data_IF_223954669780
#
_entry.id   IF_223954669780
#
_cell.length_a   1.000
_cell.length_b   1.000
_cell.length_c   1.000
_cell.angle_alpha   90.00
_cell.angle_beta   90.00
_cell.angle_gamma   90.00
#
_symmetry.space_group_name_H-M   'P 1'
#
loop_
_entity.id
_entity.type
_entity.pdbx_description
1 polymer ?
#
# COMPACT_ATOMS: atom_id res chain seq x y z
N UNK A 1 58.02 34.98 24.80
CA UNK A 1 57.70 35.75 25.98
C UNK A 1 56.68 35.51 26.37
N UNK A 2 56.69 34.49 27.21
CA UNK A 2 55.06 34.54 28.17
C UNK A 2 55.08 36.02 29.56
N UNK A 3 54.07 36.70 28.83
CA UNK A 3 53.35 37.39 29.82
C UNK A 3 52.88 37.09 31.19
N UNK A 4 53.56 37.04 31.94
CA UNK A 4 53.17 36.74 33.25
C UNK A 4 51.72 37.83 33.46
N UNK A 5 50.51 37.29 33.18
CA UNK A 5 49.38 38.06 33.76
C UNK A 5 49.27 38.20 35.33
N UNK A 6 49.49 39.56 35.50
CA UNK A 6 49.34 39.72 37.31
C UNK A 6 47.95 39.47 37.25
N UNK A 7 47.87 38.50 38.32
CA UNK A 7 46.13 38.03 39.16
C UNK A 7 45.00 39.05 39.54
N UNK A 8 44.16 39.27 38.39
CA UNK A 8 43.26 39.79 38.66
C UNK A 8 42.27 39.61 39.80
N UNK A 9 42.41 40.98 40.90
CA UNK A 9 41.81 40.96 41.79
C UNK A 9 40.23 40.11 41.54
N UNK A 10 39.99 39.04 42.45
CA UNK A 10 38.71 38.86 41.96
C UNK A 10 37.74 39.14 43.42
N UNK A 11 35.94 39.13 43.17
CA UNK A 11 35.23 39.46 44.14
C UNK A 11 35.17 41.09 44.47
N UNK A 12 35.46 41.84 44.18
CA UNK A 12 35.21 43.69 43.74
C UNK A 12 33.91 44.09 44.07
N UNK A 13 32.87 43.66 43.49
CA UNK A 13 31.58 43.66 43.99
C UNK A 13 30.78 43.77 45.16
N UNK A 14 30.34 44.18 46.06
CA UNK A 14 29.79 44.39 46.93
C UNK A 14 28.02 44.21 46.69
N UNK A 15 26.70 43.26 47.64
CA UNK A 15 25.80 43.41 47.09
C UNK A 15 24.80 45.02 46.97
N UNK A 16 25.35 45.76 47.54
CA UNK A 16 25.22 46.96 47.63
C UNK A 16 25.59 47.92 46.42
N UNK A 17 26.62 47.59 45.93
CA UNK A 17 26.98 48.43 44.29
C UNK A 17 26.22 47.35 43.55
N UNK A 18 25.90 46.03 43.31
CA UNK A 18 25.14 45.34 42.54
C UNK A 18 24.22 46.17 42.61
N UNK A 19 23.04 46.16 43.66
CA UNK A 19 21.74 46.81 44.13
C UNK A 19 21.57 48.37 43.48
N UNK A 20 22.45 48.59 43.71
CA UNK A 20 22.52 50.29 43.23
C UNK A 20 23.30 50.85 41.76
N UNK A 21 23.76 49.78 41.53
CA UNK A 21 24.38 49.98 39.84
C UNK A 21 23.39 50.83 38.85
N UNK A 22 23.78 51.44 38.44
CA UNK A 22 23.31 52.44 37.18
C UNK A 22 23.64 51.70 35.86
N UNK A 23 23.03 51.94 35.01
CA UNK A 23 23.29 52.04 33.30
C UNK A 23 25.02 51.95 33.40
N UNK A 24 25.53 50.59 32.76
CA UNK A 24 26.96 50.37 31.98
C UNK A 24 27.37 48.82 32.68
N UNK A 25 28.32 48.57 32.26
CA UNK A 25 29.46 47.28 33.01
C UNK A 25 30.25 47.66 34.28
N UNK A 26 29.90 46.75 35.39
CA UNK A 26 30.50 47.15 36.47
C UNK A 26 31.39 45.70 36.46
N UNK A 27 32.81 45.51 37.19
CA UNK A 27 33.79 44.75 37.34
C UNK A 27 33.85 43.95 38.35
N UNK A 28 33.38 42.87 38.44
CA UNK A 28 33.40 42.05 39.98
C UNK A 28 34.87 40.80 39.91
N UNK A 29 35.80 41.54 38.67
CA UNK A 29 36.93 41.27 38.52
C UNK A 29 37.11 39.63 37.87
N UNK A 30 38.21 39.74 37.61
CA UNK A 30 38.57 38.08 37.12
C UNK A 30 37.60 37.36 35.91
N UNK A 31 37.77 38.76 35.31
CA UNK A 31 36.79 38.81 33.91
C UNK A 31 35.06 38.74 34.19
N UNK A 32 34.66 38.76 35.41
CA UNK A 32 32.95 38.95 35.88
C UNK A 32 32.84 40.11 35.92
N UNK A 33 31.84 40.77 34.94
CA UNK A 33 30.77 41.89 35.06
C UNK A 33 29.40 41.58 35.00
N UNK A 34 28.74 42.66 35.92
CA UNK A 34 27.60 43.05 35.81
C UNK A 34 27.02 44.23 35.08
N UNK A 35 26.15 43.65 33.92
CA UNK A 35 25.91 44.18 32.54
C UNK A 35 24.69 45.12 32.88
N UNK A 36 24.03 46.15 33.17
CA UNK A 36 22.84 46.67 33.16
C UNK A 36 22.72 47.78 31.87
N UNK A 37 21.10 47.40 31.76
CA UNK A 37 21.20 48.36 30.77
C UNK A 37 19.34 48.67 30.92
N UNK A 38 19.05 49.78 30.93
CA UNK A 38 17.93 50.41 31.26
C UNK A 38 17.16 49.91 32.28
N UNK A 39 16.09 48.80 32.39
CA UNK A 39 15.37 47.94 33.13
C UNK A 39 16.09 46.59 33.44
N UNK A 40 17.02 46.53 32.09
CA UNK A 40 17.76 45.09 32.34
C UNK A 40 18.74 44.77 32.78
N UNK A 41 19.18 43.84 33.62
CA UNK A 41 20.70 43.50 34.55
C UNK A 41 20.81 41.99 33.91
N UNK A 42 22.45 41.98 33.87
CA UNK A 42 23.06 40.26 32.99
C UNK A 42 24.61 40.21 33.75
N UNK A 43 24.76 39.28 34.44
CA UNK A 43 25.70 38.75 34.52
C UNK A 43 27.03 38.32 33.17
N UNK A 44 27.72 38.52 33.05
CA UNK A 44 28.56 38.64 31.57
C UNK A 44 30.13 38.08 31.91
N UNK A 45 30.64 37.03 31.89
CA UNK A 45 31.87 36.31 31.82
C UNK A 45 32.69 36.51 30.48
N UNK A 46 33.79 37.42 30.58
CA UNK A 46 34.99 37.57 29.23
C UNK A 46 35.80 36.65 29.83
N UNK A 47 36.43 36.15 28.66
CA UNK A 47 37.49 35.45 28.94
C UNK A 47 38.13 35.42 27.34
N UNK A 48 39.73 35.20 27.35
CA UNK A 48 40.23 34.55 26.34
C UNK A 48 40.07 33.57 25.87
N UNK A 49 39.67 33.08 24.88
CA UNK A 49 39.47 31.12 24.12
C UNK A 49 41.30 31.31 23.80
N UNK A 50 41.57 29.55 23.47
CA UNK A 50 42.75 29.32 23.27
C UNK A 50 42.87 29.73 21.72
N UNK A 51 41.91 30.17 21.28
CA UNK A 51 42.36 30.60 19.84
C UNK A 51 42.80 32.23 19.28
N UNK A 52 43.20 32.92 21.25
CA UNK A 52 43.31 34.26 20.83
C UNK A 52 41.86 35.06 21.21
N UNK A 53 40.82 34.70 20.35
CA UNK A 53 39.52 35.26 20.69
C UNK A 53 39.31 35.94 21.99
N UNK A 54 38.36 37.05 22.55
CA UNK A 54 38.14 37.83 23.88
C UNK A 54 36.40 37.19 23.64
N UNK A 55 35.53 35.77 23.68
CA UNK A 55 34.50 35.70 23.41
C UNK A 55 33.30 36.52 24.92
N UNK A 56 32.38 37.06 25.10
CA UNK A 56 31.20 37.09 26.22
C UNK A 56 30.28 35.84 26.09
N UNK A 57 30.79 35.68 27.67
CA UNK A 57 29.58 34.22 27.73
C UNK A 57 28.55 35.10 28.97
N UNK A 58 27.07 34.78 28.18
CA UNK A 58 26.17 35.68 29.60
C UNK A 58 26.02 34.19 29.91
N UNK A 59 26.01 34.29 31.64
CA UNK A 59 25.73 33.84 33.03
C UNK A 59 24.49 33.73 33.49
N UNK A 60 23.44 34.88 32.95
CA UNK A 60 22.16 34.70 33.18
C UNK A 60 21.93 36.48 33.69
N UNK A 61 20.34 36.14 33.97
CA UNK A 61 19.78 37.68 34.56
C UNK A 61 20.43 37.97 35.78
N UNK A 62 20.61 38.98 35.95
CA UNK A 62 21.03 39.61 37.43
C UNK A 62 19.70 40.05 37.99
N UNK A 63 19.12 39.28 39.11
CA UNK A 63 18.15 39.92 40.18
C UNK A 63 18.79 40.66 41.15
N UNK A 64 18.32 42.39 41.29
CA UNK A 64 18.30 43.21 42.01
C UNK A 64 16.97 43.77 42.75
N UNK A 65 15.89 43.24 42.57
CA UNK A 65 15.06 44.12 43.27
C UNK A 65 15.06 44.16 44.55
N UNK A 66 16.01 43.09 45.50
CA UNK A 66 15.94 43.36 46.79
C UNK A 66 17.70 43.03 47.51
N UNK A 67 18.27 43.60 48.65
CA UNK A 67 19.61 43.19 48.85
C UNK A 67 19.87 41.39 49.14
N UNK A 68 18.60 40.60 48.86
CA UNK A 68 19.10 39.22 49.34
C UNK A 68 18.81 38.79 47.84
N UNK A 69 18.24 38.95 46.89
CA UNK A 69 18.15 38.52 45.53
C UNK A 69 19.15 39.24 44.89
N UNK A 70 19.68 40.35 45.12
CA UNK A 70 21.35 41.02 44.86
C UNK A 70 22.67 39.77 44.85
N UNK A 71 22.20 39.86 46.39
CA UNK A 71 23.36 38.71 46.86
C UNK A 71 23.47 37.37 46.26
N UNK A 72 22.18 36.92 46.43
CA UNK A 72 22.35 35.11 45.56
C UNK A 72 22.92 35.78 44.29
N UNK A 73 22.38 36.36 43.44
CA UNK A 73 22.73 36.83 41.66
C UNK A 73 23.88 36.62 42.15
N UNK A 74 24.81 37.69 43.16
CA UNK A 74 26.22 38.08 42.94
C UNK A 74 26.77 36.72 43.01
N UNK A 75 26.44 35.77 43.80
CA UNK A 75 26.93 34.66 44.36
C UNK A 75 26.79 33.31 43.53
N UNK A 76 25.68 33.56 42.95
CA UNK A 76 25.49 32.52 41.69
C UNK A 76 26.68 32.45 40.46
N UNK A 77 26.81 33.96 40.04
CA UNK A 77 27.43 34.22 39.17
C UNK A 77 29.10 34.26 39.27
N UNK A 78 29.04 34.35 40.78
CA UNK A 78 30.54 34.10 40.99
C UNK A 78 30.80 32.47 41.13
N UNK A 79 29.99 31.79 41.72
CA UNK A 79 30.01 30.17 41.15
C UNK A 79 30.44 29.81 39.97
N UNK A 80 29.39 30.36 38.89
CA UNK A 80 29.39 30.11 37.48
C UNK A 80 30.90 30.71 36.82
N UNK A 81 30.84 31.72 36.91
CA UNK A 81 32.47 32.53 36.71
C UNK A 81 33.76 31.26 37.36
N UNK A 82 33.40 31.33 38.25
CA UNK A 82 34.67 30.10 38.77
C UNK A 82 34.68 28.81 38.04
N UNK A 83 33.16 27.95 37.92
CA UNK A 83 33.68 26.68 36.78
C UNK A 83 33.50 27.48 35.34
N UNK A 84 33.72 28.23 34.94
CA UNK A 84 34.03 28.50 33.65
C UNK A 84 35.17 28.57 33.71
N UNK A 85 35.95 29.46 34.47
CA UNK A 85 37.76 29.60 34.78
C UNK A 85 37.97 28.44 34.96
N UNK A 86 37.44 27.01 35.60
CA UNK A 86 37.84 25.77 35.47
C UNK A 86 38.21 25.21 34.54
N UNK A 87 37.17 24.98 33.77
CA UNK A 87 37.30 24.82 32.27
C UNK A 87 38.16 25.32 31.21
N UNK A 88 38.32 26.38 31.39
CA UNK A 88 39.67 27.39 30.48
C UNK A 88 40.98 26.49 31.13
N UNK A 89 41.16 26.36 32.33
CA UNK A 89 41.85 25.76 33.29
C UNK A 89 42.56 24.20 32.48
N UNK A 90 41.32 23.70 32.44
CA UNK A 90 41.27 22.29 31.27
C UNK A 90 41.45 22.12 30.15
N UNK A 91 41.60 23.84 29.22
CA UNK A 91 41.54 23.79 27.84
C UNK A 91 40.56 23.82 26.93
N UNK A 92 39.22 23.82 27.91
CA UNK A 92 37.60 23.83 27.06
C UNK A 92 37.02 24.89 27.23
N UNK A 93 37.04 24.97 25.93
CA UNK A 93 35.91 26.58 25.60
C UNK A 93 34.50 26.63 26.70
N UNK A 94 34.27 27.98 27.74
CA UNK A 94 32.98 27.25 28.08
C UNK A 94 32.12 27.52 27.76
N UNK A 95 32.32 27.73 26.47
CA UNK A 95 30.89 28.45 25.63
C UNK A 95 30.17 27.26 24.70
N UNK A 96 31.50 26.42 24.26
CA UNK A 96 31.24 25.42 23.76
C UNK A 96 31.00 24.07 24.16
N UNK A 97 31.37 24.11 25.45
CA UNK A 97 30.82 23.09 26.58
C UNK A 97 29.68 23.16 26.71
N UNK A 98 28.82 24.66 27.36
CA UNK A 98 27.62 24.64 27.33
C UNK A 98 26.77 24.14 26.16
N UNK A 99 27.08 24.99 25.00
CA UNK A 99 26.55 25.11 23.81
C UNK A 99 26.25 23.04 23.16
N UNK A 100 27.10 22.34 23.35
CA UNK A 100 27.28 21.03 23.74
C UNK A 100 25.98 20.29 24.34
N UNK A 101 26.52 20.59 26.01
CA UNK A 101 25.41 20.48 26.54
C UNK A 101 23.89 20.93 26.02
N UNK A 102 23.77 21.81 25.60
CA UNK A 102 21.98 21.98 25.00
C UNK A 102 21.83 21.34 24.41
N UNK A 103 22.61 20.94 23.17
CA UNK A 103 22.41 20.47 21.51
C UNK A 103 21.90 18.80 22.42
N UNK A 104 23.15 18.17 23.31
CA UNK A 104 22.76 16.75 23.71
C UNK A 104 21.35 16.81 24.77
N UNK A 105 21.12 17.81 25.88
CA UNK A 105 20.07 18.15 26.00
C UNK A 105 18.48 17.59 25.10
N UNK A 106 19.21 18.94 23.84
CA UNK A 106 17.89 18.60 22.57
C UNK A 106 17.56 17.29 22.17
N UNK A 107 18.91 16.86 21.73
CA UNK A 107 18.71 15.89 21.51
C UNK A 107 17.99 14.25 22.34
N UNK A 108 18.19 14.48 23.16
CA UNK A 108 17.90 13.64 24.78
C UNK A 108 16.47 14.16 24.42
N UNK A 109 15.67 14.93 24.42
CA UNK A 109 14.36 15.12 24.48
C UNK A 109 13.77 14.50 23.34
N UNK A 110 14.19 15.37 22.27
CA UNK A 110 14.00 14.60 20.71
C UNK A 110 13.69 12.92 20.80
N UNK A 111 15.14 12.39 21.49
CA UNK A 111 15.11 10.68 21.21
C UNK A 111 13.82 10.71 22.33
N UNK A 112 13.88 10.97 23.59
CA UNK A 112 12.35 10.31 23.96
C UNK A 112 10.68 10.31 23.30
N UNK A 113 10.73 11.98 23.08
CA UNK A 113 9.43 11.78 22.19
C UNK A 113 9.27 10.84 20.76
N UNK A 114 10.74 10.34 20.13
CA UNK A 114 10.44 9.69 18.98
C UNK A 114 10.21 8.37 19.62
N UNK A 115 10.58 7.60 20.74
CA UNK A 115 10.55 6.62 21.60
C UNK A 115 9.55 6.13 22.19
N UNK A 116 8.72 7.82 22.73
CA UNK A 116 7.24 7.41 22.79
C UNK A 116 6.04 7.75 21.92
N UNK A 117 6.24 8.02 20.46
CA UNK A 117 5.31 7.92 19.61
C UNK A 117 5.90 6.44 19.26
N UNK A 118 7.12 5.69 18.97
CA UNK A 118 7.58 4.72 18.40
C UNK A 118 5.97 3.51 19.49
N UNK A 119 6.06 3.73 20.67
CA UNK A 119 5.34 3.08 21.63
C UNK A 119 3.95 3.15 20.90
N UNK A 120 3.51 4.25 21.22
CA UNK A 120 2.36 4.55 21.25
C UNK A 120 1.85 4.28 19.45
N UNK A 121 2.47 3.98 18.30
CA UNK A 121 2.39 3.96 16.87
C UNK A 121 2.28 2.25 17.20
N UNK A 122 1.18 1.52 16.94
CA UNK A 122 0.60 0.46 16.80
C UNK A 122 0.02 0.34 15.49
N UNK A 123 -0.31 -1.47 15.24
CA UNK A 123 -0.50 -1.97 14.30
C UNK A 123 -1.32 -1.35 13.16
N UNK A 124 -2.51 -1.23 14.14
CA UNK A 124 -3.43 -0.97 13.39
C UNK A 124 -3.53 0.36 13.02
N UNK A 125 -3.07 1.42 13.66
CA UNK A 125 -2.20 3.01 13.41
C UNK A 125 -1.77 2.87 12.04
N UNK A 126 -0.67 1.94 12.14
CA UNK A 126 0.36 2.17 11.23
C UNK A 126 -0.97 1.38 10.07
N UNK A 127 -1.39 0.46 9.87
CA UNK A 127 -1.92 -0.11 8.93
C UNK A 127 -2.89 1.07 8.00
N UNK A 128 -4.00 1.79 8.90
CA UNK A 128 -4.76 2.88 8.85
C UNK A 128 -4.29 3.85 8.35
N UNK A 129 -3.29 4.40 8.98
CA UNK A 129 -2.26 5.37 8.17
C UNK A 129 -1.87 5.33 6.59
N UNK A 130 -1.40 4.05 6.55
CA UNK A 130 -0.84 3.89 5.03
C UNK A 130 -2.33 3.59 4.46
N UNK A 131 -3.39 2.90 4.67
CA UNK A 131 -4.30 3.09 3.95
C UNK A 131 -5.14 4.04 3.58
N UNK A 132 -5.28 4.87 4.48
CA UNK A 132 -5.39 6.64 3.86
C UNK A 132 -4.67 7.21 3.06
N UNK A 133 -3.32 6.97 3.40
CA UNK A 133 -2.71 7.53 2.27
C UNK A 133 -1.68 6.94 0.90
N UNK A 134 -2.47 5.95 1.05
CA UNK A 134 -1.97 5.15 -0.04
C UNK A 134 -2.53 4.20 -0.52
N UNK A 135 -3.57 3.46 -0.16
CA UNK A 135 -4.16 2.49 -0.48
C UNK A 135 -5.58 3.15 -1.10
N UNK A 136 -6.35 4.00 -0.04
CA UNK A 136 -7.39 4.58 -0.67
C UNK A 136 -7.42 5.79 -2.16
N UNK A 137 -6.61 6.49 -2.41
CA UNK A 137 -5.95 7.24 -3.44
C UNK A 137 -6.16 6.31 -4.95
N UNK A 138 -5.29 5.30 -4.39
CA UNK A 138 -4.91 4.15 -5.44
C UNK A 138 -5.91 3.12 -6.38
N UNK A 139 -6.57 2.72 -5.20
CA UNK A 139 -7.63 1.65 -5.22
C UNK A 139 -9.17 2.65 -5.24
N UNK A 140 -9.99 1.26 -5.98
CA UNK A 140 -11.53 1.51 -6.13
C UNK A 140 -11.90 2.08 -4.82
N UNK A 141 -12.92 2.27 -4.53
CA UNK A 141 -13.47 2.63 -2.78
C UNK A 141 -13.77 1.08 -1.87
N UNK A 142 -14.75 -0.05 -2.77
CA UNK A 142 -14.84 -1.43 -2.45
C UNK A 142 -13.43 -2.04 -2.40
N UNK A 143 -12.32 -1.93 -3.79
CA UNK A 143 -11.01 -2.77 -2.69
C UNK A 143 -10.39 -2.14 -1.39
N UNK A 144 -10.70 -0.49 -1.76
CA UNK A 144 -9.58 0.30 -0.33
C UNK A 144 -10.02 -0.49 0.93
N UNK A 145 -11.46 -0.62 1.24
CA UNK A 145 -12.39 -1.00 2.29
C UNK A 145 -11.70 -2.58 2.65
N UNK A 146 -12.06 -3.15 1.79
CA UNK A 146 -11.53 -4.47 1.98
C UNK A 146 -10.33 -4.71 1.92
N UNK A 147 -9.52 -3.94 1.59
CA UNK A 147 -7.93 -4.00 1.95
C UNK A 147 -7.73 -4.31 3.43
N UNK A 148 -8.28 -2.59 4.09
CA UNK A 148 -8.22 -2.58 5.85
C UNK A 148 -9.09 -3.57 6.14
N UNK A 149 -10.14 -3.86 6.40
CA UNK A 149 -10.88 -4.93 6.57
C UNK A 149 -10.79 -6.75 7.04
N UNK A 150 -9.81 -6.48 5.67
CA UNK A 150 -8.96 -8.12 5.59
C UNK A 150 -8.35 -8.07 6.94
N UNK A 151 -7.39 -6.97 7.32
CA UNK A 151 -6.35 -7.43 8.28
C UNK A 151 -7.13 -7.50 9.58
N UNK A 152 -7.98 -6.49 9.58
CA UNK A 152 -8.66 -6.45 11.18
C UNK A 152 -9.54 -7.59 11.55
N UNK A 153 -9.98 -8.35 9.97
CA UNK A 153 -10.73 -9.63 10.10
C UNK A 153 -9.79 -10.95 10.88
N UNK A 154 -8.58 -11.09 10.01
CA UNK A 154 -7.17 -11.75 10.14
C UNK A 154 -6.52 -11.95 10.97
N UNK A 155 -5.94 -10.61 11.70
CA UNK A 155 -4.73 -10.15 12.41
C UNK A 155 -5.37 -10.47 14.06
N UNK A 156 -5.01 -11.10 14.55
CA UNK A 156 -5.45 -11.14 16.38
C UNK A 156 -5.39 -10.05 16.90
N UNK A 157 -6.53 -9.24 17.66
CA UNK A 157 -6.81 -8.50 18.50
C UNK A 157 -5.34 -7.75 19.34
N UNK A 158 -4.73 -8.94 19.99
CA UNK A 158 -3.98 -8.59 20.29
C UNK A 158 -2.56 -8.26 19.82
N UNK A 159 -2.28 -8.72 18.71
CA UNK A 159 -1.40 -8.14 17.64
C UNK A 159 -1.23 -6.99 16.68
N UNK A 160 -2.99 -6.69 16.46
CA UNK A 160 -3.20 -5.75 16.04
C UNK A 160 -3.28 -4.20 16.57
N UNK A 161 -3.29 -4.15 18.13
CA UNK A 161 -2.91 -3.28 18.64
C UNK A 161 -2.12 -2.96 19.48
N UNK A 162 -0.88 -4.09 19.14
CA UNK A 162 0.59 -4.01 19.98
C UNK A 162 1.13 -3.34 19.13
N UNK A 163 2.60 -2.08 19.81
CA UNK A 163 3.55 -1.51 19.43
C UNK A 163 3.58 -2.24 17.91
N UNK A 164 3.83 -1.34 16.81
CA UNK A 164 4.59 -1.86 15.36
C UNK A 164 5.76 -2.62 15.95
N UNK A 165 6.51 -1.81 16.48
CA UNK A 165 8.18 -2.07 17.06
C UNK A 165 8.15 -3.12 17.44
N UNK A 166 7.30 -4.23 18.62
CA UNK A 166 7.29 -4.92 19.31
C UNK A 166 6.96 -6.24 18.74
N UNK A 167 6.11 -6.31 17.23
CA UNK A 167 5.81 -7.38 16.96
C UNK A 167 6.84 -8.18 15.98
N UNK A 168 7.05 -9.87 16.56
CA UNK A 168 8.32 -10.26 15.63
C UNK A 168 7.61 -11.48 15.11
N UNK A 169 8.66 -11.92 14.38
CA UNK A 169 8.15 -12.81 13.08
C UNK A 169 7.41 -14.30 13.69
N UNK A 170 7.95 -14.75 14.57
CA UNK A 170 7.19 -15.55 15.50
C UNK A 170 5.55 -15.94 15.95
N UNK A 171 5.40 -14.80 16.87
CA UNK A 171 4.30 -14.20 17.43
C UNK A 171 3.34 -13.81 16.39
N UNK A 172 3.69 -12.73 15.20
CA UNK A 172 3.07 -12.59 14.01
C UNK A 172 2.82 -13.86 13.42
N UNK A 173 3.71 -14.98 12.74
CA UNK A 173 2.98 -16.47 12.13
C UNK A 173 2.26 -16.76 13.55
N UNK A 174 2.55 -16.94 14.29
CA UNK A 174 1.81 -17.86 15.50
C UNK A 174 -0.02 -17.09 15.07
N UNK A 175 0.21 -15.62 15.35
CA UNK A 175 -1.43 -14.77 15.04
C UNK A 175 -1.96 -15.26 13.63
N UNK A 176 -1.17 -15.23 13.11
CA UNK A 176 -1.47 -15.53 11.39
C UNK A 176 -2.01 -17.11 11.50
N UNK A 177 -1.45 -18.11 12.42
CA UNK A 177 -1.74 -19.37 11.71
C UNK A 177 -2.89 -19.63 12.67
N UNK A 178 -3.46 -18.23 13.77
CA UNK A 178 -4.83 -18.92 14.61
C UNK A 178 -6.02 -18.95 13.37
N UNK A 179 -5.89 -18.35 12.64
CA UNK A 179 -6.46 -18.12 10.86
C UNK A 179 -7.25 -19.75 10.60
N UNK A 180 -6.17 -21.15 10.92
CA UNK A 180 -6.11 -22.19 10.72
C UNK A 180 -5.52 -23.15 11.24
N UNK A 181 -6.52 -24.13 11.62
CA UNK A 181 -5.49 -25.43 12.56
C UNK A 181 -4.01 -25.99 11.26
N UNK A 182 -2.73 -25.17 11.81
CA UNK A 182 -1.52 -25.90 10.98
C UNK A 182 -1.21 -26.97 11.61
N UNK A 183 -1.98 -28.27 11.51
CA UNK A 183 -1.97 -29.61 12.03
C UNK A 183 -0.86 -30.16 10.49
N UNK A 184 -0.93 -29.57 9.63
CA UNK A 184 -0.49 -30.61 8.26
C UNK A 184 0.54 -29.57 7.81
N UNK A 185 1.56 -29.61 7.89
CA UNK A 185 2.88 -28.83 7.03
C UNK A 185 2.63 -29.36 5.07
N UNK A 186 1.47 -29.99 4.52
CA UNK A 186 1.30 -30.19 3.58
C UNK A 186 0.08 -29.68 2.52
N UNK A 187 -0.84 -29.25 3.26
CA UNK A 187 -1.82 -28.46 2.82
C UNK A 187 -1.46 -26.69 2.62
N UNK A 188 -1.80 -26.68 1.08
CA UNK A 188 -2.18 -25.48 0.52
C UNK A 188 -2.06 -24.32 1.16
N UNK A 189 -1.00 -23.53 1.52
CA UNK A 189 -1.51 -21.96 2.01
C UNK A 189 -3.04 -21.42 1.78
N UNK A 190 -4.31 -20.90 1.98
CA UNK A 190 -5.15 -20.37 1.55
C UNK A 190 -4.66 -19.05 0.89
N UNK A 191 -4.97 -18.47 -0.26
CA UNK A 191 -4.61 -17.72 -0.69
C UNK A 191 -5.38 -16.51 0.26
N UNK A 192 -6.43 -16.30 0.78
CA UNK A 192 -5.88 -15.48 1.91
C UNK A 192 -5.43 -14.75 2.80
N UNK A 193 -4.18 -15.81 3.56
CA UNK A 193 -3.48 -15.63 3.95
C UNK A 193 -2.14 -14.87 3.80
N UNK A 194 -2.06 -15.24 2.07
CA UNK A 194 -1.19 -14.58 1.41
C UNK A 194 -1.47 -13.75 1.31
N UNK A 195 -2.66 -12.93 0.63
CA UNK A 195 -3.03 -11.53 0.91
C UNK A 195 -2.60 -11.07 2.07
N UNK A 196 -3.01 -11.36 3.05
CA UNK A 196 -3.39 -10.52 4.57
C UNK A 196 -1.67 -10.24 4.95
N UNK A 197 -0.73 -11.48 4.40
CA UNK A 197 0.79 -11.24 4.81
C UNK A 197 1.23 -10.36 3.63
N UNK A 198 0.94 -10.35 2.54
CA UNK A 198 1.15 -9.05 1.63
C UNK A 198 0.83 -7.68 2.31
N UNK A 199 -0.13 -7.56 2.61
CA UNK A 199 -0.51 -5.88 3.12
C UNK A 199 -0.27 -5.83 4.11
N UNK A 200 0.67 -6.54 5.17
CA UNK A 200 1.64 -6.73 6.15
C UNK A 200 2.75 -6.19 5.84
N UNK A 201 3.11 -6.80 5.10
CA UNK A 201 4.63 -6.54 4.14
C UNK A 201 4.85 -5.09 3.54
N UNK A 202 3.66 -4.33 3.79
CA UNK A 202 3.85 -3.27 3.01
C UNK A 202 3.08 -2.10 4.04
N UNK A 203 2.69 -2.55 5.26
CA UNK A 203 2.69 -1.36 6.28
C UNK A 203 4.06 -1.72 6.87
N UNK A 204 4.41 -2.85 7.18
CA UNK A 204 5.90 -3.30 8.08
C UNK A 204 7.43 -2.27 7.03
N UNK A 205 7.22 -1.99 5.56
CA UNK A 205 7.97 -1.55 4.65
C UNK A 205 7.51 -0.06 4.89
N UNK A 206 6.47 0.36 4.75
CA UNK A 206 6.70 2.03 5.19
C UNK A 206 6.50 1.94 7.12
N UNK A 207 6.53 1.29 7.45
CA UNK A 207 6.69 1.59 8.86
C UNK A 207 8.66 2.33 8.90
N UNK A 208 9.35 1.01 8.42
CA UNK A 208 10.73 1.03 8.65
C UNK A 208 10.78 2.34 7.82
N UNK A 209 10.71 2.69 6.56
CA UNK A 209 11.00 3.76 5.88
C UNK A 209 10.75 4.81 6.58
N UNK A 210 9.14 5.05 7.19
CA UNK A 210 9.59 6.32 8.63
C UNK A 210 10.27 6.57 10.00
N UNK A 211 11.24 4.75 9.93
CA UNK A 211 11.51 4.77 11.16
C UNK A 211 10.82 4.18 12.13
N UNK A 212 9.53 4.40 12.61
CA UNK A 212 8.83 3.35 13.94
C UNK A 212 8.93 1.79 14.19
N UNK A 213 9.68 1.26 13.19
CA UNK A 213 10.56 -0.31 13.44
C UNK A 213 11.94 -0.40 12.44
N UNK A 214 12.25 -1.24 13.27
CA UNK A 214 13.76 -1.80 12.18
C UNK A 214 13.65 -3.03 11.36
N UNK A 215 12.93 -4.17 11.71
CA UNK A 215 12.42 -4.98 11.02
C UNK A 215 10.84 -4.94 10.65
N UNK A 216 11.25 -6.20 9.50
CA UNK A 216 9.90 -6.64 8.48
C UNK A 216 9.43 -8.10 9.15
N UNK A 217 8.73 -8.42 10.41
CA UNK A 217 8.37 -9.79 10.18
C UNK A 217 7.64 -10.48 9.02
N UNK A 218 6.72 -9.88 8.59
CA UNK A 218 6.23 -10.24 7.47
C UNK A 218 6.71 -10.75 6.07
N UNK A 219 8.44 -10.49 6.34
CA UNK A 219 9.08 -10.73 5.27
C UNK A 219 9.87 -11.91 5.21
N UNK A 220 9.93 -12.27 6.89
CA UNK A 220 10.76 -13.16 7.24
C UNK A 220 9.80 -14.44 7.27
N UNK A 221 8.41 -14.69 7.11
CA UNK A 221 7.62 -14.98 7.28
C UNK A 221 7.28 -15.64 5.90
N UNK A 222 7.19 -15.00 4.83
CA UNK A 222 7.48 -14.92 3.68
C UNK A 222 8.60 -16.29 3.15
N UNK A 223 9.43 -15.97 3.92
CA UNK A 223 10.71 -16.88 3.37
C UNK A 223 10.25 -18.93 3.88
N UNK A 224 10.08 -18.39 5.11
CA UNK A 224 9.33 -19.91 5.94
C UNK A 224 8.09 -20.58 5.24
N UNK A 225 7.31 -19.89 4.81
CA UNK A 225 5.91 -20.30 3.55
C UNK A 225 6.65 -20.41 2.96
N UNK A 226 7.75 -20.11 1.94
CA UNK A 226 8.36 -21.05 0.48
C UNK A 226 8.91 -22.31 0.82
N UNK A 227 9.85 -22.15 1.85
CA UNK A 227 10.40 -23.55 2.45
C UNK A 227 8.88 -24.46 2.61
N UNK A 228 8.37 -23.65 3.28
CA UNK A 228 7.02 -25.01 3.30
C UNK A 228 5.92 -25.77 2.64
N UNK A 229 6.08 -24.37 1.37
CA UNK A 229 5.01 -24.87 -0.39
C UNK A 229 5.98 -25.58 -0.56
N UNK A 230 4.80 -26.85 -1.15
CA UNK A 230 5.56 -27.80 -2.27
C UNK A 230 5.64 -26.42 -3.30
N UNK A 231 6.12 -26.23 -5.02
CA UNK A 231 6.55 -25.58 -5.54
C UNK A 231 5.20 -26.20 -6.94
N UNK A 232 4.14 -25.68 -6.05
CA UNK A 232 2.78 -25.66 -6.86
C UNK A 232 2.50 -24.78 -8.23
N UNK A 233 2.57 -25.56 -8.92
CA UNK A 233 2.63 -24.63 -10.73
C UNK A 233 1.71 -23.76 -10.55
N UNK A 234 1.93 -22.47 -11.09
CA UNK A 234 0.71 -21.58 -10.55
C UNK A 234 -0.27 -22.14 -11.04
N UNK A 235 -1.50 -22.45 -10.67
CA UNK A 235 -2.25 -23.16 -11.30
C UNK A 235 -2.94 -22.67 -12.39
N UNK A 236 -2.80 -23.08 -13.45
CA UNK A 236 -3.90 -22.54 -14.59
C UNK A 236 -4.65 -22.63 -14.18
N UNK A 237 -5.71 -21.49 -14.27
CA UNK A 237 -7.50 -21.56 -13.98
C UNK A 237 -7.58 -22.93 -14.84
N UNK A 238 -8.46 -24.15 -13.99
CA UNK A 238 -8.56 -24.71 -14.68
C UNK A 238 -9.72 -24.69 -15.83
N UNK A 239 -9.34 -24.86 -17.11
CA UNK A 239 -10.32 -24.72 -18.54
C UNK A 239 -10.75 -25.77 -18.98
N UNK A 240 -11.85 -25.74 -19.72
CA UNK A 240 -12.16 -26.33 -20.74
C UNK A 240 -11.56 -27.09 -21.77
N UNK A 241 -11.14 -28.14 -21.82
CA UNK A 241 -10.52 -28.54 -23.38
C UNK A 241 -11.80 -27.81 -24.65
N UNK A 242 -10.78 -27.48 -25.48
CA UNK A 242 -11.80 -26.34 -26.50
C UNK A 242 -12.88 -27.36 -27.15
N UNK A 243 -12.42 -28.71 -27.73
CA UNK A 243 -12.94 -29.59 -28.15
C UNK A 243 -14.58 -30.19 -27.37
N UNK A 244 -14.72 -30.00 -25.91
CA UNK A 244 -15.63 -30.10 -25.64
C UNK A 244 -16.19 -28.95 -24.90
N UNK A 245 -15.94 -27.87 -26.12
CA UNK A 245 -16.80 -26.45 -25.59
C UNK A 245 -18.16 -26.35 -26.73
N UNK A 246 -18.42 -26.74 -27.70
CA UNK A 246 -19.62 -27.29 -28.19
C UNK A 246 -20.49 -27.56 -27.98
N UNK A 247 -20.35 -28.88 -27.12
CA UNK A 247 -20.77 -29.72 -26.20
C UNK A 247 -21.36 -29.70 -25.01
N UNK A 248 -20.73 -28.36 -24.43
CA UNK A 248 -21.22 -27.16 -23.27
C UNK A 248 -21.95 -26.49 -23.62
N UNK A 249 -21.41 -25.65 -24.69
CA UNK A 249 -22.78 -25.03 -25.69
C UNK A 249 -24.04 -25.36 -25.65
N UNK A 250 -24.25 -26.33 -26.48
CA UNK A 250 -25.48 -27.46 -26.67
C UNK A 250 -26.46 -27.52 -25.12
N UNK A 251 -25.63 -27.51 -24.20
CA UNK A 251 -26.25 -28.07 -22.83
C UNK A 251 -26.42 -26.47 -22.40
N UNK A 252 -25.99 -25.34 -22.30
CA UNK A 252 -26.18 -24.09 -22.35
C UNK A 252 -27.24 -23.42 -22.67
N UNK A 253 -27.41 -23.70 -24.01
CA UNK A 253 -28.32 -23.16 -24.79
C UNK A 253 -29.89 -23.62 -24.03
N UNK A 254 -29.78 -25.12 -23.53
CA UNK A 254 -30.74 -25.55 -22.93
C UNK A 254 -31.50 -25.14 -21.93
N UNK A 255 -30.29 -24.58 -20.99
CA UNK A 255 -30.23 -23.89 -19.61
C UNK A 255 -31.62 -22.53 -19.35
N UNK A 256 -32.46 -22.67 -18.79
CA UNK A 256 -33.06 -21.57 -18.36
C UNK A 256 -32.76 -20.57 -17.27
N UNK A 257 -33.02 -19.17 -18.14
CA UNK A 257 -32.78 -18.05 -16.83
C UNK A 257 -31.85 -17.04 -17.53
N UNK A 258 -31.80 -16.17 -16.82
CA UNK A 258 -31.01 -14.72 -17.33
C UNK A 258 -29.41 -15.03 -17.22
N UNK A 259 -29.16 -15.97 -16.30
CA UNK A 259 -27.82 -16.05 -15.82
C UNK A 259 -26.73 -17.34 -16.78
N UNK A 260 -27.98 -17.96 -17.44
CA UNK A 260 -27.40 -18.71 -18.37
C UNK A 260 -27.32 -18.31 -20.04
N UNK A 261 -28.11 -17.28 -19.95
CA UNK A 261 -27.88 -16.71 -21.19
C UNK A 261 -26.62 -15.52 -20.86
N UNK A 262 -26.42 -14.87 -20.29
CA UNK A 262 -25.35 -14.34 -19.78
C UNK A 262 -23.83 -14.68 -20.02
N UNK A 263 -23.80 -15.95 -19.36
CA UNK A 263 -22.78 -17.39 -19.48
C UNK A 263 -22.82 -17.24 -21.20
N UNK A 264 -23.95 -17.72 -21.66
CA UNK A 264 -23.81 -18.05 -22.75
C UNK A 264 -23.06 -16.68 -24.02
N UNK A 265 -23.66 -15.49 -23.73
CA UNK A 265 -22.91 -14.21 -24.22
C UNK A 265 -21.52 -14.37 -24.01
N UNK A 266 -21.19 -14.74 -22.32
CA UNK A 266 -19.54 -14.89 -22.10
C UNK A 266 -19.06 -15.03 -22.71
N UNK A 267 -19.59 -16.68 -22.78
CA UNK A 267 -18.76 -17.12 -23.85
C UNK A 267 -18.83 -17.46 -25.47
N UNK A 268 -19.74 -16.65 -26.29
CA UNK A 268 -19.69 -16.15 -27.16
C UNK A 268 -18.67 -14.95 -27.70
N UNK A 269 -18.61 -13.94 -26.83
CA UNK A 269 -17.56 -12.71 -26.41
C UNK A 269 -16.13 -12.92 -26.22
N UNK A 270 -15.71 -14.17 -25.66
CA UNK A 270 -14.47 -13.83 -24.75
C UNK A 270 -14.55 -13.52 -23.70
N UNK A 271 -15.29 -12.71 -23.18
CA UNK A 271 -15.77 -11.73 -22.31
C UNK A 271 -15.43 -12.14 -20.68
N UNK A 272 -14.78 -11.61 -19.92
CA UNK A 272 -14.82 -11.61 -18.63
C UNK A 272 -15.94 -11.18 -17.76
N UNK A 273 -16.41 -12.19 -16.94
CA UNK A 273 -17.74 -12.62 -16.01
C UNK A 273 -18.14 -10.81 -15.60
N UNK A 274 -17.33 -9.40 -15.33
CA UNK A 274 -17.79 -8.65 -14.80
C UNK A 274 -18.26 -7.88 -16.06
N UNK A 275 -17.62 -8.46 -17.37
CA UNK A 275 -17.99 -7.53 -18.23
C UNK A 275 -19.34 -7.81 -18.83
N UNK A 276 -19.57 -8.91 -19.02
CA UNK A 276 -21.10 -9.72 -19.51
C UNK A 276 -21.76 -9.34 -18.32
N UNK A 277 -21.99 -9.40 -17.05
CA UNK A 277 -22.61 -9.19 -15.76
C UNK A 277 -23.11 -7.94 -15.58
N UNK A 278 -21.89 -6.70 -15.94
CA UNK A 278 -22.47 -5.49 -15.98
C UNK A 278 -22.52 -4.62 -16.67
N UNK A 279 -23.01 -5.17 -18.51
CA UNK A 279 -23.44 -4.72 -19.21
C UNK A 279 -24.84 -4.00 -19.36
N UNK A 280 -24.58 -3.02 -20.23
CA UNK A 280 -25.59 -2.29 -19.95
C UNK A 280 -26.07 -2.02 -21.29
N UNK A 281 -27.34 -1.62 -21.80
CA UNK A 281 -27.68 -1.44 -23.60
C UNK A 281 -27.07 -0.25 -24.12
N UNK A 282 -26.37 0.67 -23.50
CA UNK A 282 -25.88 1.97 -24.25
C UNK A 282 -24.54 1.30 -24.27
N UNK A 283 -24.12 0.39 -24.42
CA UNK A 283 -22.98 0.26 -24.15
C UNK A 283 -22.68 -0.92 -25.96
N UNK A 284 -23.73 -1.15 -26.51
CA UNK A 284 -23.86 -1.56 -27.76
C UNK A 284 -24.59 -0.77 -28.96
N UNK A 285 -24.10 -0.79 -29.84
CA UNK A 285 -24.48 -0.27 -31.27
C UNK A 285 -24.79 -1.88 -31.76
N UNK A 286 -26.04 -2.23 -32.07
CA UNK A 286 -26.88 -3.48 -32.29
C UNK A 286 -26.41 -3.48 -33.56
N UNK A 287 -26.54 -2.21 -34.43
CA UNK A 287 -27.00 -2.14 -35.96
C UNK A 287 -25.32 -2.50 -36.46
N UNK A 288 -24.31 -2.13 -35.78
CA UNK A 288 -22.95 -2.11 -36.59
C UNK A 288 -22.49 -3.72 -35.90
N UNK A 289 -23.23 -4.16 -34.97
CA UNK A 289 -22.67 -4.95 -34.55
C UNK A 289 -21.77 -5.61 -33.33
N UNK A 290 -21.50 -4.32 -32.45
CA UNK A 290 -20.43 -4.17 -31.53
C UNK A 290 -20.89 -3.52 -30.37
N UNK A 291 -20.09 -3.85 -29.42
CA UNK A 291 -20.42 -3.55 -27.68
C UNK A 291 -18.87 -2.63 -27.12
N UNK A 292 -18.70 -1.93 -27.26
CA UNK A 292 -18.12 -1.05 -26.42
C UNK A 292 -18.01 -0.78 -25.14
N UNK A 293 -17.18 -1.23 -24.36
CA UNK A 293 -16.36 -2.03 -23.06
C UNK A 293 -15.93 -0.10 -22.61
N UNK A 294 -16.87 0.79 -22.04
CA UNK A 294 -15.70 1.58 -21.45
C UNK A 294 -14.38 1.57 -20.52
N UNK A 295 -13.91 2.06 -20.24
CA UNK A 295 -12.02 2.11 -20.06
C UNK A 295 -12.07 2.05 -18.08
N UNK A 296 -13.78 2.65 -17.66
CA UNK A 296 -13.51 2.76 -16.29
C UNK A 296 -14.52 1.48 -15.92
N UNK A 297 -14.54 0.32 -16.53
CA UNK A 297 -15.01 -0.83 -16.05
C UNK A 297 -14.07 -2.03 -16.99
N UNK A 298 -12.96 -1.46 -17.70
CA UNK A 298 -11.82 -2.25 -18.10
C UNK A 298 -10.57 -2.40 -16.84
N UNK A 299 -10.31 -4.28 -16.68
CA UNK A 299 -8.99 -3.87 -15.73
C UNK A 299 -7.75 -3.16 -16.39
N UNK A 300 -8.12 -3.19 -17.85
CA UNK A 300 -6.36 -2.31 -18.58
C UNK A 300 -6.38 -1.16 -18.34
N UNK A 301 -7.88 -0.49 -17.77
CA UNK A 301 -8.22 1.39 -18.37
C UNK A 301 -7.84 2.00 -19.68
N UNK A 302 -8.26 0.84 -20.87
CA UNK A 302 -8.49 1.27 -21.81
C UNK A 302 -9.70 0.71 -22.25
N UNK A 303 -10.53 1.74 -23.68
CA UNK A 303 -11.84 1.10 -24.26
C UNK A 303 -11.71 -0.04 -25.00
N UNK A 304 -12.57 -0.70 -24.91
CA UNK A 304 -12.45 -2.32 -25.50
C UNK A 304 -13.56 -2.49 -26.43
N UNK A 305 -13.85 -3.07 -27.85
CA UNK A 305 -14.61 -2.61 -28.50
C UNK A 305 -14.72 -4.30 -28.89
N UNK A 306 -15.70 -4.96 -28.52
CA UNK A 306 -15.81 -6.67 -29.23
C UNK A 306 -16.91 -6.34 -30.44
N UNK A 307 -16.41 -7.31 -31.14
CA UNK A 307 -17.61 -7.57 -32.59
C UNK A 307 -18.21 -8.82 -32.20
N UNK A 308 -19.40 -8.61 -32.55
CA UNK A 308 -20.76 -9.15 -32.16
C UNK A 308 -20.58 -10.58 -33.16
N UNK A 309 -21.10 -11.71 -32.85
CA UNK A 309 -21.46 -13.22 -34.01
C UNK A 309 -22.97 -12.56 -34.11
N UNK A 310 -23.38 -13.37 -34.93
CA UNK A 310 -25.15 -13.70 -35.06
C UNK A 310 -26.01 -14.13 -34.21
N UNK A 311 -25.09 -15.52 -33.70
CA UNK A 311 -25.04 -15.38 -31.97
C UNK A 311 -25.08 -15.10 -30.75
N UNK A 312 -24.12 -14.07 -30.61
CA UNK A 312 -24.33 -12.84 -29.93
C UNK A 312 -25.55 -12.24 -29.87
N UNK A 313 -25.70 -11.83 -31.07
CA UNK A 313 -26.78 -10.85 -31.35
C UNK A 313 -28.34 -11.31 -30.91
N UNK A 314 -28.31 -12.80 -31.10
CA UNK A 314 -29.80 -13.15 -30.90
C UNK A 314 -29.80 -13.83 -29.31
N UNK A 315 -28.88 -13.98 -28.57
CA UNK A 315 -29.01 -13.60 -27.00
C UNK A 315 -29.32 -12.23 -26.45
N UNK A 316 -28.40 -11.07 -27.19
CA UNK A 316 -29.19 -10.11 -27.01
C UNK A 316 -30.35 -9.49 -27.39
N UNK A 317 -31.15 -9.82 -28.50
CA UNK A 317 -32.23 -9.89 -29.07
C UNK A 317 -33.17 -10.48 -28.19
N UNK A 318 -32.79 -11.75 -27.33
CA UNK A 318 -33.81 -12.49 -26.45
C UNK A 318 -33.67 -11.82 -25.31
N UNK A 319 -33.19 -10.98 -24.38
CA UNK A 319 -32.96 -9.81 -23.43
C UNK A 319 -33.66 -8.68 -23.31
N UNK A 320 -34.13 -8.31 -24.98
CA UNK A 320 -34.95 -6.84 -25.00
C UNK A 320 -35.94 -7.28 -24.24
N UNK A 321 -36.52 -5.81 -23.89
CA UNK A 321 -37.32 -5.48 -22.51
C UNK A 321 -37.52 -6.30 -21.19
N UNK A 322 -36.49 -6.76 -20.83
CA UNK A 322 -36.37 -7.14 -19.19
C UNK A 322 -35.78 -6.18 -18.49
N UNK A 323 -35.04 -5.41 -19.07
CA UNK A 323 -34.76 -4.22 -17.98
C UNK A 323 -34.15 -3.13 -19.00
N UNK A 324 -34.76 -1.86 -18.67
CA UNK A 324 -34.54 -0.19 -19.36
C UNK A 324 -32.66 -0.40 -19.41
N UNK A 325 -31.86 -0.65 -18.87
CA UNK A 325 -30.53 -0.20 -18.56
C UNK A 325 -29.72 -1.57 -18.52
N UNK A 326 -29.82 -2.34 -17.69
CA UNK A 326 -29.18 -3.83 -17.71
C UNK A 326 -29.35 -4.87 -18.96
N UNK A 327 -28.50 -5.85 -20.07
CA UNK A 327 -29.08 -6.41 -20.71
C UNK A 327 -28.90 -7.56 -19.76
N UNK A 328 -28.48 -7.86 -18.46
CA UNK A 328 -28.69 -9.21 -17.88
C UNK A 328 -28.89 -8.54 -16.74
N UNK A 329 -30.34 -8.66 -16.09
CA UNK A 329 -30.53 -7.83 -14.64
C UNK A 329 -30.76 -9.06 -13.86
N UNK A 330 -30.91 -8.77 -12.66
CA UNK A 330 -30.63 -9.25 -11.36
C UNK A 330 -32.56 -9.92 -11.56
N UNK A 331 -32.77 -11.08 -11.24
CA UNK A 331 -34.36 -11.58 -11.48
C UNK A 331 -35.06 -11.50 -10.01
N UNK A 332 -34.21 -10.79 -8.91
CA UNK A 332 -34.63 -10.68 -7.22
C UNK A 332 -34.30 -9.42 -6.75
N UNK A 333 -33.45 -8.58 -8.07
CA UNK A 333 -33.44 -6.97 -7.41
C UNK A 333 -33.40 -6.19 -8.69
N UNK A 334 -34.64 -5.34 -8.29
CA UNK A 334 -34.69 -4.04 -9.23
C UNK A 334 -33.77 -3.40 -9.58
N UNK A 335 -33.33 -2.59 -10.94
CA UNK A 335 -32.06 -1.84 -11.05
C UNK A 335 -31.17 -2.84 -10.53
N UNK A 336 -30.54 -3.72 -10.15
CA UNK A 336 -29.81 -3.98 -10.45
C UNK A 336 -28.81 -5.14 -11.22
N UNK A 337 -27.48 -5.33 -11.60
CA UNK A 337 -27.24 -6.64 -12.22
C UNK A 337 -26.95 -7.55 -11.32
N UNK A 338 -27.01 -8.92 -12.25
CA UNK A 338 -26.69 -10.06 -11.32
C UNK A 338 -25.69 -10.01 -10.72
N UNK A 339 -25.81 -11.05 -9.32
CA UNK A 339 -24.57 -10.81 -8.82
C UNK A 339 -23.02 -11.88 -9.17
N UNK A 340 -21.89 -12.02 -8.87
CA UNK A 340 -20.75 -12.78 -9.57
C UNK A 340 -20.96 -13.80 -9.63
N UNK A 341 -21.10 -14.26 -8.50
CA UNK A 341 -21.77 -15.99 -8.66
C UNK A 341 -22.83 -16.58 -9.25
N UNK A 342 -23.52 -15.83 -10.45
CA UNK A 342 -24.93 -16.33 -10.78
C UNK A 342 -24.36 -17.17 -12.37
N UNK A 343 -23.30 -16.91 -13.27
CA UNK A 343 -22.50 -17.57 -13.99
C UNK A 343 -22.01 -18.83 -13.21
N UNK A 344 -21.44 -18.98 -12.06
CA UNK A 344 -21.18 -20.08 -11.29
C UNK A 344 -21.53 -20.98 -11.30
N UNK A 345 -22.92 -20.54 -10.57
CA UNK A 345 -24.16 -21.35 -10.51
C UNK A 345 -24.24 -22.28 -11.49
N UNK A 346 -24.58 -21.31 -12.95
CA UNK A 346 -25.31 -21.81 -13.76
C UNK A 346 -24.01 -23.10 -14.47
N UNK A 347 -22.78 -22.88 -14.38
CA UNK A 347 -21.49 -23.97 -14.43
C UNK A 347 -21.75 -25.02 -13.61
N UNK A 348 -21.90 -24.67 -12.25
CA UNK A 348 -22.42 -25.57 -11.17
C UNK A 348 -23.47 -26.83 -11.14
N UNK A 349 -24.59 -26.56 -11.66
CA UNK A 349 -25.94 -26.73 -12.37
C UNK A 349 -25.26 -27.88 -13.42
N UNK A 350 -24.73 -27.11 -14.33
CA UNK A 350 -24.25 -28.07 -15.47
C UNK A 350 -23.16 -28.90 -15.26
N UNK A 351 -23.17 -29.47 -14.11
CA UNK A 351 -21.82 -29.88 -13.49
C UNK A 351 -20.48 -29.76 -13.70
N UNK A 352 -20.05 -28.50 -14.23
CA UNK A 352 -18.54 -28.09 -14.52
C UNK A 352 -17.98 -27.75 -13.70
N UNK A 353 -18.15 -27.57 -12.82
CA UNK A 353 -17.76 -26.59 -10.97
C UNK A 353 -15.92 -26.60 -10.55
N UNK A 354 -16.27 -28.36 -10.66
CA UNK A 354 -14.55 -29.32 -11.02
C UNK A 354 -13.68 -29.06 -11.78
N UNK A 355 -14.55 -29.05 -13.13
CA UNK A 355 -13.93 -29.19 -14.53
C UNK A 355 -13.08 -27.52 -14.96
N UNK A 356 -13.89 -26.51 -14.57
CA UNK A 356 -13.88 -25.47 -15.39
C UNK A 356 -13.93 -24.37 -14.61
N UNK A 357 -13.67 -23.14 -14.76
CA UNK A 357 -13.96 -21.68 -14.06
C UNK A 357 -14.96 -20.79 -15.45
N UNK A 358 -15.55 -19.99 -15.15
CA UNK A 358 -16.36 -19.22 -15.78
C UNK A 358 -14.87 -18.44 -16.54
N UNK A 359 -13.83 -18.09 -15.94
CA UNK A 359 -12.60 -16.97 -16.54
C UNK A 359 -12.07 -18.87 -17.14
N UNK A 360 -12.10 -19.31 -17.15
CA UNK A 360 -11.12 -20.76 -18.07
C UNK A 360 -11.71 -21.20 -19.12
N UNK A 361 -13.14 -21.05 -19.00
CA UNK A 361 -14.18 -21.59 -20.03
C UNK A 361 -14.51 -20.34 -21.18
N UNK A 362 -14.75 -18.60 -21.06
CA UNK A 362 -14.70 -18.28 -21.33
C UNK A 362 -13.42 -17.49 -22.16
N UNK A 363 -12.43 -17.39 -21.38
CA UNK A 363 -11.22 -17.17 -22.30
C UNK A 363 -9.55 -18.06 -22.30
N UNK A 364 -9.47 -19.10 -21.34
CA UNK A 364 -8.53 -19.46 -21.52
C UNK A 364 -9.35 -20.71 -22.74
N UNK A 365 -10.18 -21.22 -22.77
CA UNK A 365 -10.35 -22.26 -23.70
C UNK A 365 -10.69 -21.67 -24.82
N UNK A 366 -10.89 -20.00 -25.15
CA UNK A 366 -11.19 -19.72 -26.99
C UNK A 366 -9.54 -19.36 -26.74
N UNK A 367 -8.68 -18.93 -26.37
CA UNK A 367 -7.42 -18.77 -26.50
C UNK A 367 -6.64 -19.54 -26.98
N UNK A 368 -6.70 -20.84 -26.26
CA UNK A 368 -6.39 -22.22 -26.51
C UNK A 368 -7.09 -22.73 -28.13
N UNK A 369 -8.34 -22.74 -27.99
CA UNK A 369 -8.56 -22.98 -29.32
C UNK A 369 -7.90 -22.34 -30.32
N UNK A 370 -7.80 -20.58 -30.61
CA UNK A 370 -7.66 -19.94 -31.36
C UNK A 370 -6.04 -19.65 -31.97
N UNK A 371 -5.12 -20.35 -30.93
CA UNK A 371 -3.88 -20.62 -31.40
C UNK A 371 -3.53 -21.92 -31.48
N UNK A 372 -4.14 -23.08 -31.11
CA UNK A 372 -3.63 -24.49 -31.45
C UNK A 372 -4.63 -24.89 -32.98
N UNK A 373 -5.85 -24.00 -33.66
CA UNK A 373 -6.35 -24.27 -34.72
C UNK A 373 -5.63 -23.26 -35.57
N UNK A 374 -4.91 -22.59 -35.09
CA UNK A 374 -4.34 -21.65 -35.66
C UNK A 374 -5.50 -20.25 -36.43
N UNK A 375 -6.49 -20.18 -36.06
CA UNK A 375 -7.44 -19.57 -36.03
C UNK A 375 -7.46 -18.03 -36.77
N UNK A 376 -6.41 -17.38 -35.89
CA UNK A 376 -6.01 -16.43 -36.09
C UNK A 376 -4.65 -16.38 -35.69
N UNK A 377 -3.39 -14.63 -35.66
CA UNK A 377 -2.30 -14.51 -35.21
C UNK A 377 -2.80 -14.93 -33.67
N UNK A 378 -1.39 -14.81 -32.68
CA UNK A 378 -1.21 -14.16 -31.91
C UNK A 378 -2.01 -12.70 -31.13
N UNK A 379 -1.05 -11.71 -31.64
CA UNK A 379 -1.82 -10.40 -31.59
C UNK A 379 -3.68 -10.05 -31.62
N UNK A 380 -3.60 -10.77 -32.61
CA UNK A 380 -5.10 -10.45 -32.73
C UNK A 380 -5.88 -11.14 -31.56
N UNK A 381 -5.31 -12.41 -30.92
CA UNK A 381 -6.16 -13.19 -30.39
C UNK A 381 -6.31 -12.39 -28.69
N UNK A 382 -4.61 -12.05 -28.75
CA UNK A 382 -4.53 -11.08 -27.40
C UNK A 382 -5.27 -9.89 -27.35
N UNK A 383 -5.44 -9.22 -28.70
CA UNK A 383 -6.75 -8.10 -28.69
C UNK A 383 -8.12 -7.96 -28.74
N UNK A 384 -8.63 -9.66 -29.06
CA UNK A 384 -9.50 -10.01 -28.67
C UNK A 384 -9.93 -10.24 -27.30
N UNK A 385 -8.99 -10.73 -26.58
CA UNK A 385 -8.90 -10.77 -24.77
C UNK A 385 -8.68 -9.32 -24.28
N UNK A 386 -8.73 -8.48 -24.83
CA UNK A 386 -8.09 -7.62 -24.06
C UNK A 386 -7.22 -7.05 -23.30
N UNK A 387 -5.78 -8.38 -23.59
CA UNK A 387 -4.50 -8.35 -22.70
C UNK A 387 -3.61 -7.16 -23.07
N UNK A 388 -3.09 -6.68 -22.12
CA UNK A 388 -2.15 -5.79 -22.43
C UNK A 388 -0.98 -6.45 -22.66
N UNK A 389 -0.15 -5.91 -23.81
CA UNK A 389 1.06 -6.09 -24.56
C UNK A 389 2.06 -5.62 -23.02
N UNK A 390 2.82 -7.07 -22.56
CA UNK A 390 3.85 -7.03 -22.18
C UNK A 390 5.42 -6.30 -22.53
N UNK A 391 5.32 -6.34 -23.53
CA UNK A 391 6.56 -5.41 -24.24
C UNK A 391 6.54 -4.36 -24.30
N UNK A 392 6.68 -3.52 -23.35
CA UNK A 392 6.71 -1.79 -23.19
C UNK A 392 7.44 -0.94 -24.48
N UNK A 393 7.96 -2.04 -25.27
CA UNK A 393 8.55 -1.12 -26.86
C UNK A 393 7.73 -1.53 -27.77
N UNK A 394 7.25 -2.52 -27.73
CA UNK A 394 6.03 -2.65 -28.69
C UNK A 394 4.53 -1.97 -28.18
N UNK A 395 4.39 -2.17 -27.54
CA UNK A 395 3.03 -1.39 -26.83
C UNK A 395 3.34 0.11 -27.21
N UNK A 396 4.41 1.06 -27.27
CA UNK A 396 4.64 2.31 -27.51
C UNK A 396 3.86 2.64 -28.88
N UNK A 397 4.72 1.50 -29.91
CA UNK A 397 4.42 1.86 -31.43
C UNK A 397 2.95 1.20 -32.39
N UNK A 398 2.88 -0.24 -31.52
CA UNK A 398 1.76 -0.83 -32.05
C UNK A 398 0.25 -0.47 -31.87
N UNK A 399 -0.38 0.63 -32.94
CA UNK A 399 -1.75 0.82 -32.37
C UNK A 399 -2.85 0.57 -33.10
N UNK A 400 -2.31 -0.70 -34.25
CA UNK A 400 -3.01 -1.37 -34.98
C UNK A 400 -4.52 -2.51 -33.95
N UNK A 401 -5.91 -2.18 -34.07
CA UNK A 401 -6.94 -2.28 -33.40
C UNK A 401 -7.52 -3.86 -34.11
N UNK A 402 -6.70 -4.29 -35.54
CA UNK A 402 -7.19 -5.37 -35.74
C UNK A 402 -8.75 -5.89 -36.15
N UNK A 403 -9.26 -4.80 -36.40
CA UNK A 403 -10.89 -4.93 -35.81
C UNK A 403 -11.45 -6.05 -36.88
N UNK A 404 -11.02 -6.01 -38.64
CA UNK A 404 -11.70 -6.99 -39.45
C UNK A 404 -10.76 -8.37 -38.62
N UNK A 405 -9.99 -8.29 -38.16
CA UNK A 405 -9.10 -10.01 -37.96
C UNK A 405 -9.90 -10.33 -36.69
N UNK A 406 -10.14 -9.57 -35.75
CA UNK A 406 -10.64 -9.81 -34.72
C UNK A 406 -12.48 -10.51 -34.56
N UNK A 407 -12.96 -9.33 -35.82
CA UNK A 407 -14.40 -9.84 -36.40
C UNK A 407 -14.92 -11.29 -36.87
N UNK A 408 -13.80 -11.47 -37.79
CA UNK A 408 -13.39 -12.55 -38.03
C UNK A 408 -13.42 -13.76 -37.39
N UNK A 409 -12.41 -13.73 -36.32
CA UNK A 409 -12.13 -14.50 -35.02
C UNK A 409 -13.05 -14.61 -34.32
N UNK A 410 -13.93 -14.08 -33.66
CA UNK A 410 -15.05 -14.59 -33.04
C UNK A 410 -16.35 -14.90 -33.80
N UNK A 411 -16.61 -14.48 -35.23
CA UNK A 411 -17.39 -15.06 -35.91
C UNK A 411 -17.10 -16.81 -35.79
N UNK A 412 -15.76 -17.15 -36.05
CA UNK A 412 -15.13 -18.61 -36.46
C UNK A 412 -15.33 -19.57 -35.03
N UNK A 413 -15.45 -18.58 -34.09
CA UNK A 413 -15.25 -19.04 -32.70
C UNK A 413 -16.81 -19.03 -32.47
N UNK A 414 -17.69 -18.34 -32.98
CA UNK A 414 -19.25 -18.88 -32.79
C UNK A 414 -19.77 -20.06 -33.29
N UNK A 415 -18.85 -20.36 -34.84
CA UNK A 415 -19.44 -20.88 -35.57
C UNK A 415 -18.82 -22.42 -35.07
N UNK A 416 -17.61 -22.45 -34.28
CA UNK A 416 -16.85 -23.74 -33.61
C UNK A 416 -17.96 -24.26 -32.61
N UNK A 417 -18.43 -23.07 -31.93
CA UNK A 417 -18.76 -23.70 -30.54
C UNK A 417 -20.50 -23.81 -31.13
N UNK A 418 -20.73 -24.01 -32.58
CA UNK A 418 -22.26 -24.35 -32.98
C UNK A 418 -22.06 -25.75 -33.84
N UNK A 419 -21.33 -26.11 -34.15
CA UNK A 419 -20.78 -27.39 -34.44
C UNK A 419 -21.44 -28.37 -33.29
N UNK A 420 -22.02 -29.58 -34.05
CA UNK A 420 -22.61 -30.76 -33.05
C UNK A 420 -21.17 -31.42 -32.49
N UNK A 421 -21.27 -31.76 -31.40
CA UNK A 421 -20.38 -32.65 -30.85
C UNK A 421 -20.24 -33.73 -31.51
N UNK A 422 -18.93 -33.96 -32.40
CA UNK A 422 -18.37 -35.11 -33.12
C UNK A 422 -18.20 -36.61 -31.98
N UNK A 423 -18.53 -37.35 -31.30
CA UNK A 423 -17.96 -38.04 -30.71
C UNK A 423 -17.08 -38.94 -31.33
N UNK A 424 -16.00 -38.56 -31.00
CA UNK A 424 -14.94 -40.20 -31.25
C UNK A 424 -15.37 -41.03 -31.33
N UNK A 425 -16.49 -41.87 -31.14
CA UNK A 425 -16.90 -43.23 -31.06
C UNK A 425 -16.74 -43.79 -32.77
N UNK A 426 -16.07 -44.38 -33.77
CA UNK A 426 -15.76 -45.22 -34.35
C UNK A 426 -16.99 -46.11 -33.98
N UNK A 427 -18.22 -46.65 -34.23
CA UNK A 427 -18.72 -47.92 -34.36
C UNK A 427 -18.12 -49.25 -34.71
N UNK A 428 -17.33 -50.30 -34.02
CA UNK A 428 -16.79 -51.20 -34.10
C UNK A 428 -17.95 -51.79 -34.94
N UNK A 429 -17.96 -51.89 -36.09
CA UNK A 429 -19.29 -52.96 -37.53
C UNK A 429 -18.88 -54.51 -36.13
N UNK A 430 -20.07 -55.15 -35.97
CA UNK A 430 -20.14 -56.46 -35.93
C UNK A 430 -20.21 -57.20 -36.98
N UNK A 431 -19.27 -58.09 -36.68
CA UNK A 431 -18.73 -59.42 -37.44
C UNK A 431 -19.95 -60.59 -37.95
#
# INVERSE_FOLDING_TARGET
>A
MARIQAAAKLHQLTTREVLAAGDGDLTDGGGLLLRVRDASASWVFRFTAASGRRPEMGLGAAHRGSAKQAGESLTTARSQAHAARELLRQGIDPIDERDGRREAARRAVEEAKAEQQRQHLTLARAARGYHERVIEPTRTTKHAAQWIASLEHHVPEALWHAPIASIEAPALLAGLSTVRSLADPRERVPETLQRVRQRLDSVFEDAIFHGHCTTNPAAAIRRKMREAMPRGDAGQLKALPYREAPALMERLRQAEGIAARCLEFAVLTASRTSEALLATWAEFDLNGALWVIPKDRMKAKEEHTVHLSPAALAVLQGQRGLDPRYVFPSPMLADRPMSNMAMLTVLDRLGMRDRTTVHGLCRATFSTWANETGAARPDVIEACLAHEEKNRVRAAYNRAQFNEERRALLEAWAGFLAQPYASNIVPLRAA
#
